data_IF_127037509211
#
_entry.id   IF_127037509211
#
_cell.length_a   1.000
_cell.length_b   1.000
_cell.length_c   1.000
_cell.angle_alpha   90.00
_cell.angle_beta   90.00
_cell.angle_gamma   90.00
#
_symmetry.space_group_name_H-M   'P 1'
#
loop_
_entity.id
_entity.type
_entity.pdbx_description
1 polymer ?
#
# COMPACT_ATOMS: atom_id res chain seq x y z
N UNK A 1 14.58 23.64 -17.91
CA UNK A 1 14.53 22.90 -17.15
C UNK A 1 13.32 22.49 -16.60
N UNK A 2 11.87 22.88 -16.89
CA UNK A 2 10.82 22.10 -16.99
C UNK A 2 10.46 20.88 -18.34
N UNK A 3 11.42 21.53 -19.43
CA UNK A 3 11.35 20.12 -20.28
C UNK A 3 12.16 19.20 -19.94
N UNK A 4 13.31 19.21 -19.70
CA UNK A 4 13.97 18.06 -19.41
C UNK A 4 13.46 17.20 -18.09
N UNK A 5 12.68 17.67 -17.00
CA UNK A 5 11.78 16.79 -16.25
C UNK A 5 10.75 15.88 -17.56
N UNK A 6 9.69 16.81 -18.37
CA UNK A 6 8.96 15.98 -19.05
C UNK A 6 9.61 15.17 -19.76
N UNK A 7 10.58 14.74 -20.00
CA UNK A 7 11.32 14.01 -20.92
C UNK A 7 12.36 12.84 -19.98
N UNK A 8 11.98 12.81 -18.94
CA UNK A 8 12.55 11.59 -18.27
C UNK A 8 11.48 10.97 -17.43
N UNK A 9 9.84 11.39 -17.44
CA UNK A 9 8.84 10.71 -17.34
C UNK A 9 8.02 10.71 -18.70
N UNK A 10 8.20 10.63 -19.73
CA UNK A 10 7.82 10.19 -21.12
C UNK A 10 8.17 8.42 -21.85
N UNK A 11 7.69 7.36 -21.14
CA UNK A 11 8.00 5.92 -21.84
C UNK A 11 6.84 5.68 -22.57
N UNK A 12 6.81 5.65 -23.82
CA UNK A 12 6.46 4.64 -24.30
C UNK A 12 8.02 3.63 -24.82
N UNK A 13 7.84 2.70 -24.25
CA UNK A 13 9.52 1.90 -24.73
C UNK A 13 8.67 0.78 -24.83
N UNK A 14 8.20 0.47 -26.37
CA UNK A 14 8.15 -0.64 -26.93
C UNK A 14 9.58 -1.61 -27.29
N UNK A 15 9.81 -2.77 -25.96
CA UNK A 15 10.79 -3.70 -26.22
C UNK A 15 10.55 -5.30 -26.03
N UNK A 16 10.45 -6.00 -26.70
CA UNK A 16 10.14 -6.95 -26.86
C UNK A 16 11.31 -7.87 -26.52
N UNK A 17 11.77 -7.83 -25.07
CA UNK A 17 13.30 -8.57 -24.84
C UNK A 17 13.61 -8.54 -23.56
N UNK A 18 12.46 -7.95 -22.80
CA UNK A 18 13.09 -8.57 -21.48
C UNK A 18 11.82 -8.22 -20.79
N UNK A 19 10.91 -9.25 -20.69
CA UNK A 19 9.55 -9.34 -19.74
C UNK A 19 9.83 -10.42 -19.22
N UNK A 20 10.11 -10.40 -17.87
CA UNK A 20 10.44 -11.02 -16.47
C UNK A 20 8.97 -12.42 -16.54
N UNK A 21 8.14 -12.46 -17.71
CA UNK A 21 7.32 -13.61 -17.87
C UNK A 21 7.01 -14.22 -18.96
N UNK A 22 6.90 -15.47 -18.87
CA UNK A 22 7.00 -16.61 -20.26
C UNK A 22 5.95 -15.94 -20.98
N UNK A 23 6.26 -15.47 -22.06
CA UNK A 23 5.10 -15.49 -23.21
C UNK A 23 4.51 -16.92 -24.12
N UNK A 24 2.77 -16.87 -24.16
CA UNK A 24 2.68 -17.58 -24.52
C UNK A 24 2.97 -17.63 -26.59
N UNK A 25 2.65 -18.58 -26.98
CA UNK A 25 3.10 -19.39 -28.11
C UNK A 25 1.86 -18.26 -29.12
N UNK A 26 2.86 -17.02 -29.56
CA UNK A 26 2.42 -15.88 -30.74
C UNK A 26 1.41 -14.43 -29.95
N UNK A 27 1.66 -14.14 -28.18
CA UNK A 27 0.98 -13.53 -27.85
C UNK A 27 2.54 -11.97 -27.84
N UNK A 28 1.84 -10.91 -28.33
CA UNK A 28 2.67 -9.79 -27.86
C UNK A 28 2.53 -8.94 -26.91
N UNK A 29 3.48 -8.29 -26.62
CA UNK A 29 3.68 -7.28 -25.45
C UNK A 29 3.24 -6.03 -25.90
N UNK A 30 2.44 -5.16 -25.32
CA UNK A 30 1.48 -4.25 -25.51
C UNK A 30 1.73 -3.10 -24.75
N UNK A 31 2.42 -3.50 -23.38
CA UNK A 31 2.31 -2.68 -22.01
C UNK A 31 3.25 -2.70 -21.02
N UNK A 32 3.97 -2.37 -20.28
CA UNK A 32 4.43 -2.96 -19.20
C UNK A 32 4.31 -1.57 -18.41
N UNK A 33 3.67 -1.33 -17.02
CA UNK A 33 3.77 -0.63 -16.02
C UNK A 33 3.80 -0.80 -15.06
N UNK A 34 4.36 0.23 -13.80
CA UNK A 34 4.74 0.15 -12.89
C UNK A 34 3.87 1.28 -11.85
N UNK A 35 3.95 1.04 -10.61
CA UNK A 35 3.19 1.71 -9.50
C UNK A 35 3.96 3.04 -9.63
N UNK A 36 3.06 4.06 -9.82
CA UNK A 36 3.74 5.40 -9.43
C UNK A 36 3.94 6.16 -7.88
N UNK A 37 5.11 7.12 -7.72
CA UNK A 37 5.96 7.22 -6.29
C UNK A 37 4.69 7.74 -5.52
N UNK A 38 3.89 8.54 -6.17
CA UNK A 38 2.68 9.39 -5.37
C UNK A 38 1.50 8.11 -4.81
N UNK A 39 1.35 7.41 -5.99
CA UNK A 39 0.10 6.18 -5.20
C UNK A 39 0.42 5.90 -4.23
N UNK A 40 1.46 5.56 -3.09
CA UNK A 40 2.13 5.08 -1.77
C UNK A 40 2.41 6.24 -0.78
N UNK A 41 2.06 7.68 -1.28
CA UNK A 41 2.29 8.79 -0.53
C UNK A 41 1.94 8.19 0.78
N UNK A 42 0.85 8.06 0.88
CA UNK A 42 -0.15 7.64 2.66
C UNK A 42 1.22 7.18 3.28
N UNK A 43 1.90 6.06 2.52
CA UNK A 43 2.54 4.98 3.73
C UNK A 43 4.53 5.82 3.76
N UNK A 44 4.69 6.96 2.63
CA UNK A 44 5.06 7.57 3.08
C UNK A 44 5.43 8.93 4.26
N UNK A 45 4.39 9.85 3.93
CA UNK A 45 3.68 10.16 4.88
C UNK A 45 4.16 9.57 6.46
N UNK A 46 3.34 8.66 6.57
CA UNK A 46 3.52 7.71 8.09
C UNK A 46 5.21 7.30 8.55
N UNK A 47 5.60 7.42 7.89
CA UNK A 47 7.36 7.02 8.29
C UNK A 47 8.03 7.90 8.22
N UNK A 48 7.46 8.98 7.43
CA UNK A 48 8.28 10.12 7.38
C UNK A 48 7.79 11.07 8.80
N UNK A 49 6.27 11.13 9.09
CA UNK A 49 6.24 11.55 10.29
C UNK A 49 7.31 10.83 11.37
N UNK A 50 7.18 9.75 11.68
CA UNK A 50 8.11 8.83 12.38
C UNK A 50 9.29 9.61 12.82
N UNK A 51 9.66 9.93 11.24
CA UNK A 51 11.24 10.90 11.44
C UNK A 51 11.14 12.20 12.00
N UNK A 52 10.11 12.87 12.11
CA UNK A 52 10.00 14.02 12.48
C UNK A 52 9.77 13.78 14.05
N UNK A 53 8.78 12.98 14.18
CA UNK A 53 8.82 12.75 15.45
C UNK A 53 10.11 11.97 16.43
N UNK A 54 10.70 11.52 15.78
CA UNK A 54 12.13 11.35 16.36
C UNK A 54 13.07 12.12 16.78
N UNK A 55 13.05 13.13 15.79
CA UNK A 55 13.95 14.58 16.32
C UNK A 55 13.15 15.49 17.71
N UNK A 56 11.38 15.42 17.35
CA UNK A 56 11.26 16.30 18.26
C UNK A 56 11.25 15.84 19.29
N UNK A 57 10.87 14.28 19.53
CA UNK A 57 11.94 13.47 21.27
C UNK A 57 13.28 14.25 21.49
N UNK A 58 14.27 13.49 20.39
CA UNK A 58 15.75 14.14 20.53
C UNK A 58 15.97 15.43 21.34
N UNK A 59 15.15 16.56 20.75
CA UNK A 59 14.86 18.06 21.09
C UNK A 59 13.90 18.05 22.64
N UNK A 60 12.82 17.05 22.62
CA UNK A 60 12.46 16.93 24.26
C UNK A 60 13.17 16.43 25.29
N UNK A 61 13.80 15.33 25.12
CA UNK A 61 14.68 15.05 26.43
C UNK A 61 15.93 15.98 26.40
N UNK A 62 16.60 15.95 25.24
CA UNK A 62 18.21 17.10 25.16
C UNK A 62 17.54 18.42 26.19
N UNK A 63 16.53 18.87 26.29
CA UNK A 63 16.15 20.03 26.71
C UNK A 63 15.46 19.82 28.44
N UNK A 64 15.52 18.99 28.52
CA UNK A 64 14.71 17.92 29.70
C UNK A 64 13.03 19.12 29.74
N UNK A 65 12.20 19.18 28.94
CA UNK A 65 11.11 19.58 28.73
C UNK A 65 10.29 18.65 29.06
N UNK A 66 10.49 17.41 29.52
CA UNK A 66 9.42 16.04 30.38
C UNK A 66 9.33 16.59 31.71
N UNK A 67 10.37 17.30 32.29
CA UNK A 67 9.99 18.01 34.04
C UNK A 67 8.49 18.74 34.46
N UNK A 68 8.36 19.52 33.10
CA UNK A 68 7.44 20.62 32.98
C UNK A 68 5.93 20.03 32.54
N UNK A 69 6.02 18.41 31.91
CA UNK A 69 4.62 18.21 31.88
C UNK A 69 3.74 18.05 33.11
N UNK A 70 2.36 18.77 32.99
CA UNK A 70 1.47 18.53 33.71
C UNK A 70 1.58 17.17 34.65
N UNK A 71 1.44 16.02 33.97
CA UNK A 71 1.43 14.86 34.48
C UNK A 71 2.70 13.97 35.10
N UNK A 72 3.78 14.64 35.03
CA UNK A 72 5.03 14.59 35.43
C UNK A 72 5.06 13.53 36.99
N UNK A 73 4.23 14.63 37.83
CA UNK A 73 4.60 14.43 39.13
C UNK A 73 3.66 13.16 39.90
N UNK A 74 3.18 12.41 38.78
CA UNK A 74 2.18 11.91 38.96
C UNK A 74 2.68 10.72 38.78
N UNK A 75 3.40 10.23 37.53
CA UNK A 75 4.58 9.33 36.67
C UNK A 75 5.52 8.94 37.52
N UNK A 76 5.75 10.26 37.71
CA UNK A 76 7.51 9.85 38.69
C UNK A 76 7.22 9.14 40.10
N UNK A 77 5.59 9.39 40.87
CA UNK A 77 5.04 8.62 42.10
C UNK A 77 5.28 7.47 42.14
N UNK A 78 5.26 7.11 40.85
CA UNK A 78 4.85 5.53 40.27
C UNK A 78 5.82 4.97 41.28
N UNK A 79 6.15 4.00 41.98
CA UNK A 79 7.19 2.89 42.48
C UNK A 79 7.74 2.30 41.04
N UNK A 80 9.25 2.62 41.31
CA UNK A 80 9.75 1.71 39.76
C UNK A 80 10.09 2.74 38.60
N UNK A 81 9.48 3.75 38.86
CA UNK A 81 9.53 5.18 37.45
C UNK A 81 10.99 5.61 38.18
N UNK A 82 12.04 6.19 36.57
CA UNK A 82 12.62 7.08 37.24
C UNK A 82 12.74 7.94 36.00
N UNK A 83 13.22 8.99 36.44
CA UNK A 83 12.88 10.71 35.17
C UNK A 83 12.85 10.07 33.95
N UNK A 84 14.00 9.49 33.10
CA UNK A 84 14.01 8.70 32.10
C UNK A 84 12.54 7.56 31.65
N UNK A 85 12.23 7.04 32.87
CA UNK A 85 11.30 5.93 32.21
C UNK A 85 9.67 6.97 32.35
N UNK A 86 9.24 7.72 32.82
CA UNK A 86 8.53 8.54 32.72
C UNK A 86 8.44 9.43 31.73
N UNK A 87 10.06 10.09 31.04
CA UNK A 87 9.96 10.45 29.87
C UNK A 87 9.40 9.34 28.38
N UNK A 88 9.90 8.14 28.50
CA UNK A 88 9.17 7.11 27.67
C UNK A 88 8.26 6.99 28.11
N UNK A 89 7.40 7.11 29.41
CA UNK A 89 5.51 6.84 29.25
C UNK A 89 5.05 8.43 28.56
N UNK A 90 5.63 9.34 28.95
CA UNK A 90 4.91 10.36 27.93
C UNK A 90 5.37 10.62 26.65
N UNK A 91 6.42 9.88 26.06
CA UNK A 91 6.70 9.50 24.68
C UNK A 91 5.93 8.43 24.19
N UNK A 92 5.41 7.15 24.62
CA UNK A 92 4.71 6.19 24.43
C UNK A 92 3.39 6.77 23.89
N UNK A 93 2.98 7.43 24.91
CA UNK A 93 1.31 8.08 25.39
C UNK A 93 1.52 8.89 24.32
N UNK A 94 2.32 9.62 23.32
CA UNK A 94 2.31 10.97 22.67
C UNK A 94 1.84 9.99 21.44
N UNK A 95 2.70 9.24 20.92
CA UNK A 95 2.64 8.06 19.98
C UNK A 95 1.49 7.44 20.19
N UNK A 96 0.65 6.76 20.59
CA UNK A 96 -0.08 6.72 21.29
C UNK A 96 -1.58 6.91 20.51
N UNK A 97 -1.46 8.29 20.78
CA UNK A 97 -2.60 9.55 20.67
C UNK A 97 -2.77 9.81 19.18
N UNK A 98 -1.46 9.61 18.82
CA UNK A 98 -0.68 10.37 17.04
C UNK A 98 -1.44 8.66 16.63
N UNK A 99 -1.27 7.67 16.99
CA UNK A 99 -1.43 6.89 16.23
C UNK A 99 -2.73 6.29 16.23
N UNK A 100 -3.81 6.60 17.35
CA UNK A 100 -4.90 6.67 17.53
C UNK A 100 -5.61 7.67 16.70
N UNK A 101 -5.63 8.94 16.18
CA UNK A 101 -5.87 9.58 15.13
C UNK A 101 -5.25 9.54 13.92
N UNK A 102 -4.27 8.69 13.40
CA UNK A 102 -4.46 8.10 12.95
C UNK A 102 -4.81 6.80 11.94
N UNK A 103 -5.27 6.04 12.82
CA UNK A 103 -6.19 5.62 12.60
C UNK A 103 -7.58 5.57 12.70
N UNK A 104 -7.95 7.26 13.11
CA UNK A 104 -9.19 7.58 12.47
C UNK A 104 -9.38 8.02 11.55
N UNK A 105 -8.47 8.98 10.55
CA UNK A 105 -7.70 9.27 9.80
C UNK A 105 -8.11 8.35 8.16
N UNK A 106 -7.20 7.06 8.29
CA UNK A 106 -6.23 6.42 7.79
C UNK A 106 -7.67 5.17 7.82
N UNK A 107 -8.17 5.06 8.29
CA UNK A 107 -9.85 3.92 8.59
C UNK A 107 -9.63 3.21 7.20
N UNK A 108 -9.40 3.61 6.47
CA UNK A 108 -10.09 2.96 4.70
C UNK A 108 -9.11 2.38 4.28
N UNK A 109 -7.32 3.41 4.51
CA UNK A 109 -6.22 3.02 4.22
C UNK A 109 -4.79 2.22 4.80
N UNK A 110 -5.65 1.76 5.92
CA UNK A 110 -5.05 0.32 7.27
C UNK A 110 -4.16 1.27 8.15
N UNK A 111 -4.95 2.34 8.67
CA UNK A 111 -4.92 2.69 9.79
C UNK A 111 -5.04 2.11 11.04
N UNK A 112 -5.07 0.67 10.83
CA UNK A 112 -5.28 -0.34 11.98
C UNK A 112 -3.39 -1.16 12.20
N UNK A 113 -3.28 -1.17 10.94
CA UNK A 113 -1.67 -1.77 10.84
C UNK A 113 -0.13 -0.35 11.37
N UNK A 114 -0.51 0.97 11.36
CA UNK A 114 -0.06 1.92 11.63
C UNK A 114 -0.34 2.16 13.38
N UNK A 115 -1.21 1.79 13.96
CA UNK A 115 -1.88 2.18 15.41
C UNK A 115 -0.89 0.72 15.73
N UNK A 116 -0.93 -0.57 15.13
CA UNK A 116 -0.12 -1.58 15.35
C UNK A 116 1.54 -1.32 15.93
N UNK A 117 1.64 -0.56 14.93
CA UNK A 117 2.92 -0.21 14.74
C UNK A 117 3.59 0.58 15.58
N UNK A 118 2.82 1.62 15.99
CA UNK A 118 2.96 2.93 17.04
C UNK A 118 2.54 2.82 18.44
N UNK A 119 1.53 1.62 18.85
CA UNK A 119 1.80 0.69 20.01
C UNK A 119 2.40 0.03 20.22
N UNK A 120 3.37 -0.54 19.31
CA UNK A 120 4.42 -1.91 19.10
C UNK A 120 5.52 -1.23 19.37
N UNK A 121 6.01 0.11 18.94
CA UNK A 121 6.91 0.70 19.11
C UNK A 121 7.41 1.06 20.84
N UNK A 122 5.90 1.99 20.71
CA UNK A 122 5.76 1.93 21.92
C UNK A 122 6.22 0.97 23.50
N UNK A 123 5.09 0.31 23.54
CA UNK A 123 6.09 -0.86 24.50
C UNK A 123 6.72 -1.70 24.14
N UNK A 124 7.57 -1.71 22.81
CA UNK A 124 8.90 -1.76 22.96
C UNK A 124 9.83 -1.19 23.97
N UNK A 125 10.01 0.06 23.43
CA UNK A 125 10.19 0.91 24.06
C UNK A 125 10.42 1.05 25.63
N UNK A 126 9.22 1.12 25.75
CA UNK A 126 9.09 0.54 27.77
C UNK A 126 10.08 -0.47 28.23
N UNK A 127 9.52 -1.38 27.50
CA UNK A 127 10.12 -2.57 27.96
C UNK A 127 11.24 -2.90 27.97
N UNK A 128 12.18 -2.56 26.92
CA UNK A 128 13.41 -2.16 26.86
C UNK A 128 14.35 -1.67 28.22
N UNK A 129 13.73 -0.14 28.29
CA UNK A 129 13.96 0.56 29.30
C UNK A 129 14.02 -0.01 30.74
N UNK A 130 13.26 -0.49 30.80
CA UNK A 130 12.14 -1.35 32.15
C UNK A 130 13.27 -2.10 32.80
N UNK A 131 13.82 -3.35 31.53
CA UNK A 131 14.63 -4.11 31.09
C UNK A 131 16.57 -3.74 31.94
N UNK A 132 16.67 -2.79 30.95
CA UNK A 132 18.27 -2.01 31.11
C UNK A 132 17.94 -1.60 32.75
N UNK A 133 17.44 -0.76 33.66
CA UNK A 133 16.94 -0.67 34.62
C UNK A 133 17.04 -1.64 35.78
N UNK A 134 16.26 -2.97 35.65
CA UNK A 134 16.78 -3.72 36.26
C UNK A 134 18.35 -4.38 36.22
N UNK A 135 18.91 -4.21 35.32
CA UNK A 135 20.52 -5.05 35.15
C UNK A 135 21.36 -3.68 35.22
N UNK A 136 21.62 -2.68 34.62
CA UNK A 136 22.61 -1.55 34.73
C UNK A 136 21.93 -0.10 35.44
N UNK A 137 22.83 0.28 36.25
CA UNK A 137 22.68 1.28 37.11
C UNK A 137 22.39 2.92 36.07
N UNK A 138 23.26 3.27 34.84
CA UNK A 138 23.02 4.23 34.26
C UNK A 138 21.67 4.36 33.26
N UNK A 139 21.19 4.36 33.24
CA UNK A 139 19.73 4.42 32.71
C UNK A 139 18.75 5.42 31.85
N UNK A 140 20.31 6.54 32.47
CA UNK A 140 19.69 8.07 31.44
C UNK A 140 20.18 8.62 30.50
N UNK A 141 21.54 7.83 30.24
CA UNK A 141 22.35 8.34 28.99
C UNK A 141 22.01 6.81 27.76
N UNK A 142 21.54 5.78 28.52
CA UNK A 142 21.36 5.18 27.80
C UNK A 142 19.70 5.34 26.94
N UNK A 143 18.63 5.96 27.78
CA UNK A 143 17.59 6.22 27.27
C UNK A 143 17.47 7.74 26.33
N UNK A 144 18.13 8.44 26.26
CA UNK A 144 18.42 9.54 25.82
C UNK A 144 18.66 9.21 23.86
N UNK A 145 19.67 8.15 23.66
CA UNK A 145 20.27 8.31 22.03
C UNK A 145 18.91 6.86 22.10
N UNK A 146 18.11 6.21 23.17
CA UNK A 146 17.84 4.56 22.29
C UNK A 146 16.24 5.17 21.93
N UNK A 147 15.82 6.16 22.66
CA UNK A 147 14.44 6.38 22.18
C UNK A 147 13.80 7.13 20.83
N UNK A 148 14.98 8.43 20.76
CA UNK A 148 14.75 8.53 19.46
C UNK A 148 15.92 7.84 18.41
N UNK A 149 16.72 6.99 18.46
CA UNK A 149 17.38 5.87 17.70
C UNK A 149 16.59 4.78 17.21
N UNK A 150 15.76 4.38 18.24
CA UNK A 150 14.80 3.06 17.56
C UNK A 150 13.76 3.51 16.45
N UNK A 151 13.42 5.13 17.16
CA UNK A 151 12.00 5.46 16.34
C UNK A 151 12.46 5.70 15.16
N UNK A 152 13.51 6.79 15.19
CA UNK A 152 14.65 7.42 13.81
C UNK A 152 14.53 5.52 12.77
N UNK A 153 15.18 4.68 13.54
CA UNK A 153 15.64 3.54 12.61
C UNK A 153 14.49 2.88 11.61
N UNK A 154 13.16 2.63 13.02
CA UNK A 154 11.70 2.22 12.33
C UNK A 154 11.43 3.11 11.46
N UNK A 155 11.44 4.45 11.28
CA UNK A 155 10.76 5.60 10.42
C UNK A 155 11.94 5.34 9.50
N UNK A 156 12.96 5.51 9.34
CA UNK A 156 14.05 4.87 7.92
C UNK A 156 13.65 3.49 7.34
N UNK A 157 14.05 2.49 8.21
CA UNK A 157 13.54 1.35 7.31
C UNK A 157 11.78 1.21 6.65
N UNK A 158 11.42 2.01 7.04
CA UNK A 158 9.58 1.72 6.94
C UNK A 158 9.94 2.72 5.52
N UNK A 159 10.73 3.85 5.25
CA UNK A 159 10.46 4.45 4.16
C UNK A 159 11.16 3.40 2.71
N UNK A 160 12.64 3.25 3.45
CA UNK A 160 13.25 1.92 2.18
C UNK A 160 12.07 0.99 2.27
N UNK A 161 10.86 0.41 2.92
CA UNK A 161 10.55 -1.24 2.68
C UNK A 161 9.53 -0.51 1.71
N UNK A 162 8.77 0.88 2.72
CA UNK A 162 7.27 1.18 0.90
C UNK A 162 8.34 0.91 -0.51
N UNK A 163 9.58 1.82 -0.21
CA UNK A 163 9.74 1.96 -2.04
C UNK A 163 10.30 0.68 -2.61
N UNK A 164 10.75 -0.24 -1.81
CA UNK A 164 11.07 -1.57 -2.05
C UNK A 164 9.60 -2.54 -2.33
N UNK A 165 8.55 -1.60 -1.52
CA UNK A 165 7.23 -2.47 -1.88
C UNK A 165 6.45 -2.05 -3.08
N UNK A 166 6.94 -0.73 -3.36
CA UNK A 166 6.64 -0.27 -4.72
C UNK A 166 7.17 -0.81 -6.27
N UNK A 167 8.38 -1.15 -5.95
CA UNK A 167 8.95 -1.24 -6.78
C UNK A 167 8.67 -3.27 -7.12
N UNK A 168 8.03 -3.77 -5.95
CA UNK A 168 8.39 -5.00 -6.36
C UNK A 168 7.09 -5.09 -7.28
N UNK A 169 6.02 -4.50 -7.32
CA UNK A 169 4.96 -4.34 -8.60
C UNK A 169 5.08 -4.32 -9.69
N UNK A 170 5.48 -5.35 -10.78
CA UNK A 170 5.17 -4.68 -12.37
C UNK A 170 3.92 -5.52 -12.56
N UNK A 171 3.15 -4.80 -13.48
CA UNK A 171 1.88 -5.07 -14.28
C UNK A 171 2.04 -5.08 -15.75
N UNK A 172 1.75 -6.11 -16.61
CA UNK A 172 2.03 -6.41 -18.13
C UNK A 172 0.74 -6.55 -18.43
N UNK A 173 0.89 -5.94 -19.67
CA UNK A 173 -0.74 -5.82 -20.54
C UNK A 173 -0.37 -6.41 -21.99
N UNK A 174 -0.29 -7.58 -22.29
CA UNK A 174 -0.64 -8.17 -23.43
C UNK A 174 -1.53 -8.23 -24.16
N UNK A 175 -2.12 -9.26 -25.39
CA UNK A 175 -3.02 -8.70 -26.83
C UNK A 175 -4.17 -10.03 -25.81
N UNK A 176 -3.86 -11.12 -25.14
CA UNK A 176 -4.84 -12.11 -24.48
C UNK A 176 -4.96 -11.50 -23.05
N UNK A 177 -4.03 -11.03 -22.19
CA UNK A 177 -4.25 -11.17 -20.86
C UNK A 177 -3.56 -10.00 -20.02
N UNK A 178 -4.00 -9.37 -19.05
CA UNK A 178 -3.37 -8.58 -18.22
C UNK A 178 -2.59 -9.76 -17.02
N UNK A 179 -1.21 -9.58 -16.55
CA UNK A 179 -0.15 -10.22 -15.94
C UNK A 179 0.47 -9.50 -14.60
N UNK A 180 -0.66 -9.71 -13.37
CA UNK A 180 0.06 -8.89 -12.15
C UNK A 180 1.13 -9.25 -11.46
N UNK A 181 2.05 -9.07 -11.39
CA UNK A 181 3.63 -9.58 -10.55
C UNK A 181 3.48 -9.29 -9.77
N UNK A 182 3.86 -9.68 -8.30
CA UNK A 182 4.46 -8.76 -6.99
C UNK A 182 5.39 -9.69 -6.67
N UNK A 183 6.75 -8.90 -6.51
CA UNK A 183 7.84 -10.06 -6.16
C UNK A 183 8.46 -9.10 -4.83
N UNK A 184 7.86 -9.56 -3.78
CA UNK A 184 8.02 -8.75 -2.52
C UNK A 184 9.17 -9.97 -1.55
N UNK A 185 10.44 -9.48 -0.97
CA UNK A 185 10.93 -10.32 -0.19
C UNK A 185 10.71 -11.52 -0.01
N UNK A 186 10.94 -12.09 -1.41
CA UNK A 186 11.02 -13.47 -1.17
C UNK A 186 9.47 -14.66 -1.22
N UNK A 187 8.54 -13.64 -2.11
CA UNK A 187 6.99 -13.86 -1.71
C UNK A 187 7.09 -13.88 -3.36
N UNK A 188 6.74 -14.33 -4.57
CA UNK A 188 6.41 -14.01 -5.43
C UNK A 188 4.92 -14.58 -5.52
N UNK A 189 4.21 -13.47 -6.28
CA UNK A 189 2.84 -13.52 -6.26
C UNK A 189 2.90 -13.31 -7.93
N UNK A 190 2.34 -14.55 -8.73
CA UNK A 190 1.79 -13.81 -10.39
C UNK A 190 0.44 -14.13 -10.37
N UNK A 191 -0.51 -12.94 -10.64
CA UNK A 191 -1.89 -13.38 -10.84
C UNK A 191 -2.18 -12.99 -12.14
N UNK A 192 -2.56 -14.16 -13.08
CA UNK A 192 -2.95 -13.62 -14.79
C UNK A 192 -4.80 -13.34 -14.69
N UNK A 193 -4.62 -12.62 -16.00
CA UNK A 193 -6.56 -12.53 -15.95
C UNK A 193 -6.62 -12.08 -17.27
N UNK A 194 -7.65 -13.06 -17.93
CA UNK A 194 -7.80 -13.02 -19.64
C UNK A 194 -9.22 -11.94 -19.65
N UNK A 195 -8.55 -11.06 -21.00
CA UNK A 195 -9.60 -10.07 -21.05
C UNK A 195 -11.04 -10.82 -21.20
N UNK A 196 -11.38 -12.14 -21.72
CA UNK A 196 -12.45 -12.64 -21.84
C UNK A 196 -13.45 -13.13 -20.71
N UNK A 197 -12.52 -12.95 -19.59
CA UNK A 197 -13.19 -12.88 -17.94
C UNK A 197 -13.39 -11.35 -17.32
N UNK A 198 -13.65 -10.77 -18.12
CA UNK A 198 -13.10 -9.07 -17.60
C UNK A 198 -14.84 -8.83 -18.28
N UNK A 199 -15.67 -8.55 -17.12
CA UNK A 199 -16.99 -8.14 -17.09
C UNK A 199 -17.08 -6.62 -17.28
N UNK A 200 -16.59 -5.93 -16.16
CA UNK A 200 -16.21 -3.98 -16.53
C UNK A 200 -15.11 -3.88 -15.85
N UNK A 201 -15.07 -2.27 -16.28
CA UNK A 201 -13.40 -1.66 -15.92
C UNK A 201 -13.38 -0.63 -14.98
N UNK A 202 -13.42 -0.77 -13.51
CA UNK A 202 -13.18 0.55 -13.10
C UNK A 202 -12.00 1.30 -13.23
N UNK A 203 -11.62 2.65 -13.15
CA UNK A 203 -10.95 3.20 -13.04
C UNK A 203 -11.44 4.29 -12.03
N UNK A 204 -10.41 4.58 -11.30
CA UNK A 204 -10.94 5.61 -9.59
C UNK A 204 -9.37 6.53 -9.56
N UNK A 205 -9.52 7.76 -9.54
CA UNK A 205 -8.63 8.77 -10.26
C UNK A 205 -9.07 10.01 -8.97
N UNK A 206 -8.23 9.92 -7.68
CA UNK A 206 -8.58 11.06 -7.12
C UNK A 206 -8.01 12.35 -7.71
N UNK A 207 -8.15 13.67 -6.85
CA UNK A 207 -7.62 14.65 -7.46
C UNK A 207 -6.68 15.08 -7.47
N UNK A 208 -5.31 14.58 -6.29
CA UNK A 208 -3.94 14.66 -6.29
C UNK A 208 -3.42 13.47 -7.60
N UNK A 209 -4.11 12.29 -7.60
CA UNK A 209 -4.01 11.28 -9.04
C UNK A 209 -4.08 11.96 -10.55
N UNK A 210 -5.08 12.86 -10.42
CA UNK A 210 -5.68 13.56 -11.95
C UNK A 210 -4.40 14.57 -12.15
N UNK A 211 -4.07 15.38 -11.07
CA UNK A 211 -3.26 16.64 -11.34
C UNK A 211 -1.82 15.81 -11.57
N UNK A 212 -1.39 14.79 -11.32
CA UNK A 212 -0.08 13.87 -11.14
C UNK A 212 -0.18 12.93 -12.09
N UNK A 213 -1.11 12.52 -12.86
CA UNK A 213 -1.42 11.65 -14.23
C UNK A 213 -1.39 10.27 -13.64
N UNK A 214 -1.67 10.03 -12.37
CA UNK A 214 -1.98 8.62 -12.26
C UNK A 214 -3.17 8.12 -11.46
N UNK A 215 -3.61 6.76 -11.45
CA UNK A 215 -4.67 6.32 -11.13
C UNK A 215 -4.89 4.45 -11.10
N UNK A 216 -5.88 4.02 -10.61
CA UNK A 216 -5.95 2.63 -10.19
C UNK A 216 -7.10 2.52 -11.25
N UNK A 217 -6.42 1.07 -11.75
CA UNK A 217 -7.70 0.55 -12.93
C UNK A 217 -7.72 -0.72 -12.24
N UNK A 218 -9.32 -1.16 -12.00
CA UNK A 218 -9.86 -2.17 -11.54
C UNK A 218 -9.95 -3.08 -12.88
N UNK A 219 -9.82 -4.17 -13.40
CA UNK A 219 -10.71 -5.18 -13.99
C UNK A 219 -11.73 -6.29 -12.66
N UNK A 220 -12.74 -6.04 -13.35
CA UNK A 220 -13.55 -6.85 -12.61
C UNK A 220 -13.83 -7.87 -13.25
N UNK A 221 -13.86 -9.35 -12.39
CA UNK A 221 -14.35 -10.62 -13.21
C UNK A 221 -15.38 -11.07 -12.31
N UNK A 222 -15.84 -11.99 -12.78
CA UNK A 222 -17.23 -12.58 -12.05
C UNK A 222 -16.54 -13.67 -11.00
N UNK A 223 -15.35 -14.19 -11.20
CA UNK A 223 -14.48 -14.70 -9.99
C UNK A 223 -14.06 -13.92 -9.08
N UNK A 224 -14.58 -12.41 -8.42
CA UNK A 224 -14.13 -11.94 -7.67
C UNK A 224 -12.84 -11.42 -7.45
N UNK A 225 -12.54 -10.98 -8.68
CA UNK A 225 -11.46 -9.89 -9.23
C UNK A 225 -11.59 -8.62 -8.93
N UNK A 226 -11.17 -8.08 -8.07
CA UNK A 226 -11.60 -5.94 -7.99
C UNK A 226 -12.49 -5.98 -7.35
N UNK A 227 -13.65 -7.21 -6.57
CA UNK A 227 -14.90 -6.79 -5.67
C UNK A 227 -14.11 -6.66 -4.26
N UNK A 228 -13.33 -7.44 -3.94
CA UNK A 228 -12.92 -6.85 -2.25
C UNK A 228 -13.15 -8.47 -1.67
N UNK A 229 -13.60 -9.09 -2.49
CA UNK A 229 -14.61 -10.14 -1.61
C UNK A 229 -12.83 -10.79 -0.77
N UNK A 230 -11.81 -11.40 -1.09
CA UNK A 230 -11.21 -11.99 -0.37
C UNK A 230 -10.67 -11.96 1.13
N UNK A 231 -10.56 -10.87 1.40
CA UNK A 231 -10.25 -10.58 2.88
C UNK A 231 -11.48 -10.57 3.61
N UNK A 232 -13.06 -10.00 2.81
CA UNK A 232 -14.26 -10.92 3.44
C UNK A 232 -13.66 -12.10 4.31
N UNK A 233 -13.54 -13.17 3.43
CA UNK A 233 -13.35 -14.31 3.69
C UNK A 233 -12.66 -14.91 4.78
N UNK A 234 -11.08 -14.18 4.79
CA UNK A 234 -10.21 -14.00 6.28
C UNK A 234 -11.03 -13.80 7.48
N UNK A 235 -11.79 -12.73 7.48
CA UNK A 235 -12.64 -12.64 8.69
C UNK A 235 -13.15 -13.93 8.96
N UNK A 236 -13.70 -14.29 8.51
CA UNK A 236 -14.90 -15.54 8.81
C UNK A 236 -14.22 -16.64 9.13
N UNK A 237 -12.49 -16.91 9.00
CA UNK A 237 -12.03 -18.18 8.73
C UNK A 237 -11.22 -18.28 10.63
N UNK A 238 -11.06 -17.32 11.00
CA UNK A 238 -10.81 -17.13 12.91
C UNK A 238 -11.95 -17.76 13.44
N UNK A 239 -12.25 -19.23 12.96
CA UNK A 239 -13.22 -19.87 14.06
C UNK A 239 -13.61 -19.72 15.62
N UNK A 240 -13.90 -18.48 15.91
CA UNK A 240 -14.53 -18.52 17.35
C UNK A 240 -15.51 -17.29 17.31
N UNK A 241 -16.83 -18.51 16.86
CA UNK A 241 -17.60 -17.60 17.22
C UNK A 241 -17.76 -18.05 18.81
N UNK A 242 -17.79 -16.53 19.57
CA UNK A 242 -17.91 -16.02 20.63
C UNK A 242 -18.81 -15.56 20.45
N UNK A 243 -20.30 -16.27 20.25
CA UNK A 243 -21.41 -16.15 20.99
C UNK A 243 -21.67 -14.61 22.06
N UNK A 244 -21.61 -13.94 21.61
CA UNK A 244 -22.23 -12.79 22.99
C UNK A 244 -21.62 -12.74 24.18
N UNK A 245 -20.84 -11.53 24.69
CA UNK A 245 -20.87 -10.99 25.56
C UNK A 245 -20.12 -9.93 25.68
N UNK A 246 -20.17 -8.60 25.25
CA UNK A 246 -19.06 -7.73 25.50
C UNK A 246 -18.79 -6.59 24.29
N UNK A 247 -19.88 -6.25 23.26
CA UNK A 247 -19.41 -5.33 22.04
C UNK A 247 -20.64 -4.04 22.14
N UNK A 248 -20.68 -3.36 22.88
CA UNK A 248 -21.97 -2.42 23.06
C UNK A 248 -21.34 -1.42 24.09
N UNK A 249 -20.88 -0.71 23.42
CA UNK A 249 -20.55 0.88 23.78
C UNK A 249 -19.54 1.69 22.59
N UNK A 250 -20.11 1.63 21.59
CA UNK A 250 -19.73 2.80 20.96
C UNK A 250 -20.78 2.73 19.81
N UNK A 251 -21.38 3.52 19.32
CA UNK A 251 -21.97 3.52 18.37
C UNK A 251 -21.13 3.03 16.53
N UNK A 252 -21.41 2.09 15.84
CA UNK A 252 -20.86 1.65 14.67
C UNK A 252 -21.62 1.42 13.99
N UNK A 253 -22.55 1.87 13.36
CA UNK A 253 -23.91 1.12 12.40
C UNK A 253 -22.94 0.43 11.27
N UNK A 254 -23.16 -0.58 11.28
CA UNK A 254 -23.06 -1.90 9.84
C UNK A 254 -23.49 -1.10 8.69
N UNK A 255 -22.64 0.47 8.22
CA UNK A 255 -23.22 0.34 6.68
C UNK A 255 -21.97 -0.87 5.33
N UNK A 256 -22.66 -1.12 4.88
CA UNK A 256 -22.60 -2.43 4.06
C UNK A 256 -22.03 -1.32 2.51
N UNK A 257 -21.06 -0.54 2.88
CA UNK A 257 -20.67 -0.65 1.62
C UNK A 257 -18.79 0.23 1.97
N UNK A 258 -18.41 -1.16 2.44
CA UNK A 258 -16.89 -0.91 2.18
C UNK A 258 -16.12 -0.46 0.93
N UNK A 259 -15.75 0.67 1.11
CA UNK A 259 -14.87 0.64 -0.25
C UNK A 259 -14.01 0.15 -0.93
N UNK A 260 -13.89 -0.97 -1.77
CA UNK A 260 -13.03 -1.72 -1.89
C UNK A 260 -11.38 -1.13 -1.54
N UNK A 261 -11.07 -2.27 -0.91
CA UNK A 261 -9.43 -2.12 -0.91
C UNK A 261 -8.44 -2.15 -1.90
N UNK A 262 -7.91 -1.40 -2.65
CA UNK A 262 -7.03 -1.47 -3.95
C UNK A 262 -5.81 -2.25 -3.30
N UNK A 263 -6.06 -3.62 -3.33
CA UNK A 263 -4.66 -4.32 -2.83
C UNK A 263 -3.72 -4.33 -4.09
N UNK A 264 -2.74 -3.73 -4.37
CA UNK A 264 -1.52 -3.90 -5.65
C UNK A 264 -1.76 -5.57 -6.33
N UNK A 265 -1.91 -6.35 -5.56
CA UNK A 265 -2.49 -7.73 -5.83
C UNK A 265 -3.23 -7.87 -6.77
N UNK A 266 -4.29 -7.36 -6.67
CA UNK A 266 -5.42 -7.62 -7.36
C UNK A 266 -5.99 -6.39 -8.12
N UNK A 267 -5.51 -5.01 -8.41
CA UNK A 267 -5.81 -3.97 -8.81
C UNK A 267 -4.50 -3.87 -9.99
N UNK A 268 -4.68 -2.95 -11.06
CA UNK A 268 -3.49 -2.13 -11.63
C UNK A 268 -3.49 -1.07 -11.00
N UNK A 269 -2.38 -0.74 -9.50
CA UNK A 269 -2.88 -0.17 -8.73
C UNK A 269 -1.45 0.98 -8.93
N UNK A 270 -1.99 2.67 -9.25
CA UNK A 270 -1.12 3.91 -9.48
C UNK A 270 -0.90 3.71 -10.61
N UNK A 271 -1.09 3.46 -11.67
CA UNK A 271 -0.64 3.17 -13.15
C UNK A 271 -0.67 4.78 -13.61
N UNK A 272 0.24 5.16 -14.29
CA UNK A 272 0.59 6.19 -15.08
C UNK A 272 -0.59 5.98 -16.05
N UNK A 273 -0.90 7.53 -16.43
CA UNK A 273 -1.99 7.62 -17.41
C UNK A 273 -2.90 6.48 -17.43
N UNK A 274 -4.01 6.81 -16.34
CA UNK A 274 -5.10 5.85 -16.58
C UNK A 274 -5.82 5.23 -17.32
N UNK A 275 -6.33 6.74 -17.65
CA UNK A 275 -7.78 6.53 -18.95
C UNK A 275 -6.18 5.69 -20.11
N UNK A 276 -5.36 5.87 -21.12
CA UNK A 276 -4.80 5.43 -21.70
C UNK A 276 -4.39 3.90 -20.79
N UNK A 277 -4.70 3.19 -20.07
CA UNK A 277 -4.62 2.21 -19.82
C UNK A 277 -5.89 1.52 -19.53
N UNK A 278 -6.91 2.06 -19.38
CA UNK A 278 -8.18 1.66 -19.64
C UNK A 278 -8.58 1.28 -21.11
N UNK A 279 -8.43 2.31 -21.67
CA UNK A 279 -8.85 2.33 -23.25
C UNK A 279 -8.25 1.28 -24.14
N UNK A 280 -6.63 1.15 -23.83
CA UNK A 280 -6.10 -0.14 -24.23
C UNK A 280 -6.73 -1.37 -23.83
N UNK A 281 -7.15 -2.20 -22.42
CA UNK A 281 -7.97 -3.10 -22.26
C UNK A 281 -9.10 -3.22 -22.88
N UNK A 282 -10.31 -2.17 -22.63
CA UNK A 282 -11.18 -1.78 -23.77
C UNK A 282 -10.84 -2.65 -24.82
N UNK A 283 -9.99 -1.89 -25.74
CA UNK A 283 -9.60 -2.63 -27.30
C UNK A 283 -9.64 -3.61 -27.49
N UNK A 284 -8.63 -4.29 -26.08
CA UNK A 284 -8.34 -5.42 -26.43
C UNK A 284 -9.23 -6.70 -26.05
N UNK A 285 -10.78 -5.93 -25.17
CA UNK A 285 -11.94 -6.95 -24.74
C UNK A 285 -12.04 -6.97 -26.28
N UNK A 286 -12.49 -6.14 -26.93
CA UNK A 286 -13.55 -5.90 -28.05
C UNK A 286 -12.91 -7.23 -29.18
N UNK A 287 -11.11 -6.71 -29.15
CA UNK A 287 -10.56 -7.68 -30.45
C UNK A 287 -10.74 -8.83 -29.99
N UNK A 288 -11.25 -9.36 -28.63
CA UNK A 288 -10.76 -10.98 -28.20
C UNK A 288 -12.36 -11.51 -28.35
N UNK A 289 -13.40 -10.57 -28.72
CA UNK A 289 -14.54 -10.96 -28.89
C UNK A 289 -14.98 -11.94 -30.34
N UNK A 290 -15.88 -12.79 -30.18
CA UNK A 290 -15.70 -13.99 -30.93
C UNK A 290 -16.46 -13.13 -32.57
N UNK A 291 -17.73 -12.08 -32.26
CA UNK A 291 -17.85 -11.16 -33.26
C UNK A 291 -16.45 -10.69 -33.97
N UNK A 292 -15.54 -10.06 -33.93
CA UNK A 292 -14.41 -9.55 -34.43
C UNK A 292 -13.88 -10.83 -34.84
N UNK A 293 -13.33 -11.67 -34.79
CA UNK A 293 -12.65 -12.77 -35.30
C UNK A 293 -13.52 -13.24 -36.16
N UNK A 294 -15.17 -13.33 -36.57
CA UNK A 294 -16.21 -13.57 -36.87
C UNK A 294 -16.26 -12.38 -38.62
N UNK A 295 -16.19 -11.25 -38.19
CA UNK A 295 -15.98 -10.42 -39.35
C UNK A 295 -14.40 -10.76 -40.08
N UNK A 296 -13.50 -11.18 -38.91
CA UNK A 296 -11.81 -10.64 -39.72
C UNK A 296 -11.88 -11.82 -40.53
N UNK A 297 -12.75 -13.10 -40.13
CA UNK A 297 -13.20 -14.42 -41.16
C UNK A 297 -14.06 -14.82 -42.61
N UNK A 298 -14.68 -13.42 -42.44
CA UNK A 298 -15.53 -12.96 -43.76
C UNK A 298 -14.81 -12.17 -44.51
N UNK A 299 -14.03 -11.27 -44.17
CA UNK A 299 -13.39 -10.22 -44.80
C UNK A 299 -12.43 -10.80 -45.31
N UNK A 300 -11.66 -12.37 -45.10
CA UNK A 300 -10.82 -13.00 -45.33
C UNK A 300 -11.28 -13.74 -46.60
N UNK A 301 -12.24 -14.32 -46.30
CA UNK A 301 -13.00 -15.18 -47.21
C UNK A 301 -13.50 -13.91 -48.54
N UNK A 302 -14.00 -13.30 -48.34
CA UNK A 302 -14.38 -11.91 -49.61
C UNK A 302 -13.33 -11.69 -50.33
N UNK A 303 -12.32 -11.81 -49.94
CA UNK A 303 -10.25 -11.37 -50.02
C UNK A 303 -10.09 -12.57 -50.76
N UNK A 304 -10.29 -13.47 -50.80
CA UNK A 304 -10.28 -14.46 -51.75
C UNK A 304 -11.24 -15.49 -52.48
N UNK A 305 -12.71 -15.09 -52.44
CA UNK A 305 -13.19 -14.53 -53.58
C UNK A 305 -12.50 -14.04 -54.66
N UNK A 306 -12.36 -12.53 -54.29
CA UNK A 306 -12.07 -11.78 -55.28
C UNK A 306 -10.76 -11.82 -55.75
N UNK A 307 -9.95 -12.59 -55.24
CA UNK A 307 -8.44 -12.89 -55.99
C UNK A 307 -8.56 -13.90 -56.72
N UNK A 308 -9.85 -15.29 -56.87
CA UNK A 308 -10.41 -16.05 -57.79
C UNK A 308 -11.10 -15.49 -58.98
N UNK A 309 -11.75 -14.27 -58.77
CA UNK A 309 -12.53 -14.03 -59.95
C UNK A 309 -11.67 -13.40 -60.66
N UNK A 310 -10.51 -12.81 -60.66
CA UNK A 310 -9.43 -12.10 -61.03
C UNK A 310 -8.52 -12.80 -62.02
#
# INVERSE_FOLDING_TARGET
MLEWLCKRFNYPTYWSGMSGITLLRGEEMKMQLKPHFFSFFHLYIIFFFLLVWAYVIHDFFDAHKFQDFRFYDIIIKIPFVNEVLAGAIIWSLALFVVGFIARYLFMDAGGQSIFRLYSGLAILGIVVLSYHKWKMEDTEAFGLWFIPGITAAVGLIGLLSVDAYRRSFTYYLTDNRIVIQGNFLMNRSERQVRYNHIEDIKMEQGVVGTILGYGTVLPLTGSGLGTGSDETMVIAGSGAEVKGLGIGLLGGSRTSSKRIRHNPHDCLYGVPQPSKVRDLITENIQSDTGVEHLKNIQELLSKQEENEDE
#
